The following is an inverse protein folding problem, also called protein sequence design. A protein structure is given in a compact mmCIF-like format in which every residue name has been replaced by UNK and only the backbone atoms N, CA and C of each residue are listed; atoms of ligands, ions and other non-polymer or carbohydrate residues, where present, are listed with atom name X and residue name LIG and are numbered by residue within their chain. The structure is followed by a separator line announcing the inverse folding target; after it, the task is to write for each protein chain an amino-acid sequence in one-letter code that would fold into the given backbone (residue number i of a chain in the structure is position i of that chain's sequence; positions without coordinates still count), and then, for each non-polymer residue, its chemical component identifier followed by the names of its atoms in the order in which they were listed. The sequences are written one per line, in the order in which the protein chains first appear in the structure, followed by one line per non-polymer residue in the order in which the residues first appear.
data_IF_426924765147
#
_entry.id   IF_426924765147
#
_cell.length_a   1.000
_cell.length_b   1.000
_cell.length_c   1.000
_cell.angle_alpha   90.00
_cell.angle_beta   90.00
_cell.angle_gamma   90.00
#
_symmetry.space_group_name_H-M   'P 1'
#
loop_
_entity.id
_entity.type
_entity.pdbx_description
1 polymer ?
#
# COMPACT_ATOMS: atom_id res chain seq x y z
N UNK A 1 -18.06 14.64 -33.80
CA UNK A 1 -17.00 15.70 -33.91
C UNK A 1 -16.06 14.69 -33.70
N UNK A 2 -15.00 14.68 -34.70
CA UNK A 2 -13.75 14.35 -34.46
C UNK A 2 -12.86 15.52 -34.13
N UNK A 3 -11.66 14.24 -33.41
CA UNK A 3 -10.38 15.60 -33.24
C UNK A 3 -9.18 15.50 -34.33
N UNK A 4 -9.10 16.64 -34.70
CA UNK A 4 -7.46 17.11 -35.55
C UNK A 4 -6.64 17.32 -34.83
N UNK A 5 -5.98 16.70 -35.64
CA UNK A 5 -4.25 16.11 -34.81
C UNK A 5 -3.33 15.00 -35.57
N UNK A 6 -2.23 14.70 -35.17
CA UNK A 6 -1.69 13.41 -35.42
C UNK A 6 -1.22 12.72 -34.92
N UNK A 7 -2.08 11.58 -34.22
CA UNK A 7 -2.34 10.79 -34.06
C UNK A 7 -0.94 10.59 -33.03
N UNK A 8 -1.12 10.31 -31.83
CA UNK A 8 -0.06 9.65 -30.98
C UNK A 8 0.92 8.10 -30.87
N UNK A 9 1.49 7.54 -32.07
CA UNK A 9 1.30 6.59 -32.64
C UNK A 9 2.97 5.89 -31.69
N UNK A 10 3.73 6.62 -30.99
CA UNK A 10 4.88 5.73 -29.96
C UNK A 10 4.40 5.41 -28.69
N UNK A 11 3.11 6.06 -28.12
CA UNK A 11 2.47 5.98 -27.05
C UNK A 11 1.47 4.61 -27.02
N UNK A 12 0.95 4.60 -28.42
CA UNK A 12 0.00 3.64 -28.71
C UNK A 12 0.88 2.19 -29.02
N UNK A 13 2.11 2.39 -29.72
CA UNK A 13 2.91 0.86 -29.36
C UNK A 13 3.48 0.97 -28.17
N UNK A 14 4.02 1.70 -27.38
CA UNK A 14 4.40 1.57 -26.02
C UNK A 14 3.52 0.88 -25.15
N UNK A 15 1.88 1.64 -24.89
CA UNK A 15 0.98 1.04 -24.20
C UNK A 15 0.62 -0.65 -24.90
N UNK A 16 1.00 -0.71 -26.58
CA UNK A 16 0.13 -2.31 -27.17
C UNK A 16 1.62 -3.29 -26.64
N UNK A 17 2.66 -2.64 -26.05
CA UNK A 17 3.83 -3.71 -25.77
C UNK A 17 3.72 -3.83 -24.09
N UNK A 18 3.43 -3.09 -23.69
CA UNK A 18 2.98 -2.77 -22.36
C UNK A 18 2.10 -4.14 -21.56
N UNK A 19 1.29 -3.47 -22.61
CA UNK A 19 -0.17 -4.71 -22.30
C UNK A 19 0.01 -6.51 -22.54
N UNK A 20 1.16 -6.61 -23.82
CA UNK A 20 1.40 -7.17 -23.65
C UNK A 20 2.48 -8.26 -22.54
N UNK A 21 3.09 -7.29 -22.30
CA UNK A 21 4.36 -7.95 -21.31
C UNK A 21 3.10 -8.29 -19.77
N UNK A 22 2.56 -7.19 -19.48
CA UNK A 22 1.88 -7.06 -17.96
C UNK A 22 0.94 -8.79 -18.35
N UNK A 23 0.14 -9.23 -19.78
CA UNK A 23 -0.31 -10.50 -19.59
C UNK A 23 0.33 -11.51 -19.60
N UNK A 24 1.44 -11.53 -19.88
CA UNK A 24 2.74 -12.92 -20.14
C UNK A 24 2.70 -13.12 -18.66
N UNK A 25 3.35 -12.11 -17.63
CA UNK A 25 3.50 -11.90 -16.36
C UNK A 25 2.22 -12.18 -15.51
N UNK A 26 1.23 -12.12 -15.62
CA UNK A 26 0.15 -11.77 -14.86
C UNK A 26 -0.06 -12.42 -13.34
N UNK A 27 0.17 -13.89 -13.88
CA UNK A 27 -0.05 -14.93 -13.09
C UNK A 27 1.18 -15.04 -12.04
N UNK A 28 2.56 -14.68 -12.69
CA UNK A 28 3.58 -14.92 -11.43
C UNK A 28 3.81 -13.17 -11.04
N UNK A 29 3.52 -12.48 -11.50
CA UNK A 29 3.35 -11.06 -10.62
C UNK A 29 2.25 -11.44 -9.35
N UNK A 30 1.20 -11.80 -9.78
CA UNK A 30 0.55 -11.85 -8.72
C UNK A 30 0.98 -12.47 -7.53
N UNK A 31 1.17 -13.93 -7.88
CA UNK A 31 2.26 -14.39 -6.61
C UNK A 31 3.06 -14.07 -6.13
N UNK A 32 3.99 -13.20 -6.67
CA UNK A 32 5.01 -12.50 -6.17
C UNK A 32 4.80 -11.92 -5.18
N UNK A 33 3.69 -10.76 -5.93
CA UNK A 33 2.77 -10.09 -4.51
C UNK A 33 2.25 -10.73 -3.36
N UNK A 34 1.58 -11.58 -3.78
CA UNK A 34 0.62 -12.22 -2.88
C UNK A 34 1.83 -13.11 -1.51
N UNK A 35 2.95 -13.69 -1.96
CA UNK A 35 4.31 -14.00 -1.16
C UNK A 35 4.63 -12.77 0.02
N UNK A 36 4.93 -11.39 -0.69
CA UNK A 36 5.49 -10.39 -0.14
C UNK A 36 4.52 -10.09 0.97
N UNK A 37 3.26 -9.87 0.26
CA UNK A 37 2.08 -9.67 1.38
C UNK A 37 1.66 -10.40 2.62
N UNK A 38 1.78 -12.16 2.29
CA UNK A 38 2.05 -12.65 3.56
C UNK A 38 2.99 -12.94 4.60
N UNK A 39 4.55 -12.51 3.83
CA UNK A 39 5.56 -12.45 3.94
C UNK A 39 5.57 -11.13 5.51
N UNK A 40 4.93 -10.10 4.90
CA UNK A 40 4.45 -9.27 6.01
C UNK A 40 3.90 -9.27 7.19
N UNK A 41 2.95 -10.11 6.76
CA UNK A 41 1.85 -10.33 7.98
C UNK A 41 3.11 -11.36 8.99
N UNK A 42 3.29 -12.33 8.48
CA UNK A 42 4.11 -13.58 9.11
C UNK A 42 4.51 -12.58 9.83
N UNK A 43 5.57 -11.90 9.49
CA UNK A 43 7.25 -10.98 10.28
C UNK A 43 6.74 -10.21 11.28
N UNK A 44 5.74 -9.50 10.71
CA UNK A 44 4.23 -8.59 12.02
C UNK A 44 4.28 -9.42 13.14
N UNK A 45 3.86 -10.28 13.15
CA UNK A 45 2.87 -11.38 14.28
C UNK A 45 4.11 -11.76 14.83
N UNK A 46 5.34 -13.04 14.41
CA UNK A 46 6.83 -13.23 14.81
C UNK A 46 7.49 -12.02 15.68
N UNK A 47 6.90 -10.61 15.24
CA UNK A 47 7.95 -9.72 16.36
C UNK A 47 6.97 -8.98 16.66
N UNK A 48 5.59 -9.68 17.47
CA UNK A 48 4.06 -9.59 18.10
C UNK A 48 4.01 -8.48 18.35
N UNK A 49 3.87 -7.63 16.67
CA UNK A 49 3.96 -6.28 16.73
C UNK A 49 2.06 -6.25 16.39
N UNK A 50 1.52 -5.05 17.38
CA UNK A 50 -0.06 -5.17 17.61
C UNK A 50 -0.75 -4.69 16.29
N UNK A 51 -1.30 -5.25 15.38
CA UNK A 51 -1.66 -4.65 14.17
C UNK A 51 -3.51 -5.40 13.59
N UNK A 52 -4.28 -5.04 12.74
CA UNK A 52 -5.37 -5.25 12.21
C UNK A 52 -5.24 -4.99 11.20
N UNK A 53 -6.26 -5.96 10.12
CA UNK A 53 -6.10 -5.43 8.71
C UNK A 53 -7.77 -4.77 8.60
N UNK A 54 -7.84 -3.53 7.82
CA UNK A 54 -8.99 -3.23 7.39
C UNK A 54 -9.66 -3.82 6.02
N UNK A 55 -9.36 -4.83 5.81
CA UNK A 55 -9.74 -5.69 4.65
C UNK A 55 -10.75 -6.63 5.40
N UNK A 56 -11.99 -6.71 4.63
CA UNK A 56 -13.10 -7.61 5.31
C UNK A 56 -14.23 -8.39 4.31
N UNK A 57 -12.54 -8.90 3.45
CA UNK A 57 -13.10 -10.11 2.09
C UNK A 57 -11.76 -10.01 1.73
N UNK A 58 -12.15 -11.19 0.08
CA UNK A 58 -11.43 -10.96 -0.82
C UNK A 58 -10.83 -9.68 -0.95
N UNK A 59 -9.51 -9.81 -1.61
CA UNK A 59 -8.99 -8.46 -1.29
C UNK A 59 -7.97 -8.18 -2.35
N UNK A 60 -7.31 -7.56 -3.56
CA UNK A 60 -6.21 -7.57 -4.14
C UNK A 60 -4.92 -7.64 -3.50
N UNK A 61 -4.09 -8.45 -3.49
CA UNK A 61 -2.69 -8.93 -2.73
C UNK A 61 -1.66 -7.34 -2.72
N UNK A 62 -1.88 -6.63 -3.73
CA UNK A 62 -1.20 -5.47 -3.84
C UNK A 62 -0.81 -4.56 -3.23
N UNK A 63 -1.92 -4.17 -2.13
CA UNK A 63 -2.46 -2.87 -1.34
C UNK A 63 -2.65 -3.69 0.06
N UNK A 64 -2.26 -3.48 1.21
CA UNK A 64 -2.45 -4.01 2.30
C UNK A 64 -2.90 -2.37 3.41
N UNK A 65 -4.31 -2.05 4.27
CA UNK A 65 -4.29 -1.54 4.92
C UNK A 65 -4.30 -2.05 5.99
N UNK A 66 -3.33 -1.88 6.90
CA UNK A 66 -2.98 -1.95 8.08
C UNK A 66 -3.44 -0.83 9.37
N UNK A 67 -3.69 -1.18 10.68
CA UNK A 67 -3.60 -0.21 12.18
C UNK A 67 -2.97 -1.15 13.08
N UNK A 68 -2.15 -0.32 13.47
CA UNK A 68 -1.65 -0.12 14.44
C UNK A 68 -2.10 0.62 15.70
N UNK A 69 -2.98 0.04 16.90
CA UNK A 69 -3.80 0.54 17.86
C UNK A 69 -3.11 1.47 18.64
N UNK A 70 -3.45 2.55 18.77
CA UNK A 70 -2.68 3.74 19.63
C UNK A 70 -1.77 4.65 19.15
N UNK A 71 -1.36 4.09 17.89
CA UNK A 71 -0.35 4.88 16.79
C UNK A 71 -1.27 6.29 16.17
N UNK A 72 -0.36 7.17 16.24
CA UNK A 72 -0.71 8.09 15.33
C UNK A 72 -0.10 8.23 13.96
N UNK A 73 -1.21 7.75 13.14
CA UNK A 73 -0.45 7.18 11.19
C UNK A 73 0.05 8.73 10.88
N UNK A 74 0.27 9.64 11.16
CA UNK A 74 1.31 10.91 10.54
C UNK A 74 2.50 10.81 11.10
N UNK A 75 2.41 10.78 12.24
CA UNK A 75 3.87 10.79 12.84
C UNK A 75 4.68 9.43 12.55
N UNK A 76 3.86 7.71 12.40
CA UNK A 76 4.29 6.80 12.26
C UNK A 76 4.66 6.78 10.36
N UNK A 77 3.76 7.41 9.32
CA UNK A 77 4.62 7.95 8.12
C UNK A 77 6.26 8.71 8.09
N UNK A 78 6.10 10.06 9.18
CA UNK A 78 6.79 10.54 9.16
C UNK A 78 8.27 9.77 8.97
N UNK A 79 8.24 8.94 10.50
CA UNK A 79 9.26 7.60 10.72
C UNK A 79 9.53 6.99 9.93
N UNK A 80 8.75 6.85 8.99
CA UNK A 80 9.12 5.45 8.26
C UNK A 80 9.74 6.48 7.18
N UNK A 81 9.20 7.39 6.63
CA UNK A 81 9.85 8.22 5.27
C UNK A 81 11.05 8.40 5.96
N UNK A 82 11.53 8.96 6.84
CA UNK A 82 13.14 9.08 7.57
C UNK A 82 13.60 8.10 7.14
N UNK A 83 12.91 6.50 7.70
CA UNK A 83 13.71 5.77 7.81
C UNK A 83 14.16 4.82 5.92
N UNK A 84 13.36 5.53 5.21
CA UNK A 84 13.64 5.49 3.72
C UNK A 84 12.56 4.68 3.28
N UNK A 85 11.52 4.30 3.74
CA UNK A 85 10.21 3.67 3.41
C UNK A 85 8.74 4.75 2.89
N UNK A 86 8.60 4.83 1.39
CA UNK A 86 7.36 5.07 1.08
C UNK A 86 6.16 4.58 1.51
N UNK A 87 5.67 4.64 2.28
CA UNK A 87 4.09 4.22 2.47
C UNK A 87 2.88 5.53 2.88
N UNK A 88 1.72 5.06 2.17
CA UNK A 88 0.60 6.44 2.51
C UNK A 88 -0.40 6.08 3.95
N UNK A 89 -0.84 7.06 3.84
CA UNK A 89 -2.19 7.56 5.08
C UNK A 89 -3.45 7.98 4.42
N UNK A 90 -4.10 7.31 4.33
CA UNK A 90 -6.01 8.12 4.71
C UNK A 90 -5.86 8.02 2.58
N UNK A 91 -6.49 9.12 2.25
CA UNK A 91 -7.37 9.31 0.54
C UNK A 91 -6.14 9.96 0.06
N UNK A 92 -5.20 9.20 -0.68
CA UNK A 92 -3.95 9.24 -1.37
C UNK A 92 -4.22 10.61 -2.89
N UNK A 93 -5.47 11.16 -2.36
CA UNK A 93 -5.38 12.19 -3.70
C UNK A 93 -5.97 13.47 -2.97
N UNK A 94 -5.83 13.61 -1.45
CA UNK A 94 -5.86 14.92 -0.89
C UNK A 94 -5.22 15.74 -0.45
N UNK A 95 -4.68 16.29 -2.10
CA UNK A 95 -3.02 17.09 -2.00
C UNK A 95 -3.10 18.24 -0.88
N UNK A 96 -2.63 17.66 0.00
CA UNK A 96 -2.65 19.08 1.30
C UNK A 96 -3.76 19.32 2.25
N UNK A 97 -4.56 18.67 2.30
CA UNK A 97 -5.86 18.42 3.41
C UNK A 97 -5.53 16.34 3.75
N UNK A 98 -5.32 16.41 5.08
CA UNK A 98 -4.85 15.54 5.93
C UNK A 98 -6.33 14.81 6.57
N UNK A 99 -7.73 14.61 5.12
CA UNK A 99 -8.86 14.17 5.50
C UNK A 99 -8.50 12.49 5.27
N UNK A 100 -9.66 11.82 6.78
CA UNK A 100 -9.74 10.51 6.57
C UNK A 100 -10.07 9.87 5.76
N UNK A 101 -9.68 8.79 5.22
CA UNK A 101 -10.27 7.84 4.35
C UNK A 101 -11.47 7.50 4.51
N UNK A 102 -12.45 8.43 3.40
CA UNK A 102 -14.10 8.02 3.20
C UNK A 102 -14.61 6.60 2.94
N UNK A 103 -13.45 5.63 2.88
CA UNK A 103 -14.08 3.92 3.31
C UNK A 103 -14.04 3.81 4.36
N UNK A 104 -13.10 4.48 5.20
CA UNK A 104 -12.67 3.76 6.56
C UNK A 104 -13.62 4.49 7.54
N UNK A 105 -13.98 5.59 7.01
CA UNK A 105 -15.19 6.40 7.67
C UNK A 105 -16.48 5.82 7.48
N UNK A 106 -16.85 5.08 6.16
CA UNK A 106 -18.16 4.16 6.22
C UNK A 106 -17.96 3.12 6.88
N UNK A 107 -17.15 2.63 7.41
CA UNK A 107 -16.66 1.58 8.07
C UNK A 107 -16.61 1.51 9.39
N UNK A 108 -16.63 2.80 9.95
CA UNK A 108 -15.74 2.94 11.66
C UNK A 108 -16.86 3.91 12.43
N UNK A 109 -17.33 5.08 11.57
CA UNK A 109 -18.04 6.07 11.50
C UNK A 109 -16.78 7.14 11.92
N UNK A 110 -17.62 8.67 11.55
CA UNK A 110 -16.70 9.77 11.64
C UNK A 110 -15.88 10.14 12.32
N UNK A 111 -16.03 9.58 13.96
CA UNK A 111 -15.50 9.82 15.14
C UNK A 111 -14.31 8.79 15.80
N UNK A 112 -14.20 7.72 15.02
CA UNK A 112 -13.54 6.64 15.03
C UNK A 112 -11.99 6.99 15.53
N UNK A 113 -11.14 6.92 16.30
CA UNK A 113 -10.16 6.96 16.73
C UNK A 113 -9.10 6.19 15.96
N UNK A 114 -10.10 5.10 15.41
CA UNK A 114 -9.23 4.03 14.38
C UNK A 114 -9.01 4.85 13.06
N UNK A 115 -9.29 5.83 12.34
CA UNK A 115 -9.23 6.61 11.62
C UNK A 115 -7.87 7.35 11.46
N UNK A 116 -7.61 6.81 12.80
CA UNK A 116 -5.65 8.16 12.82
C UNK A 116 -5.09 6.88 12.75
N UNK A 117 -5.19 5.56 12.85
CA UNK A 117 -4.23 4.27 13.34
C UNK A 117 -3.84 3.54 11.71
N UNK A 118 -4.19 3.81 11.16
CA UNK A 118 -3.91 3.34 9.99
C UNK A 118 -2.45 3.67 8.46
N UNK A 119 -2.27 2.48 8.24
CA UNK A 119 -1.10 3.37 7.24
C UNK A 119 -1.70 2.28 6.11
N UNK A 120 -1.32 2.80 4.91
CA UNK A 120 -1.64 1.75 3.64
C UNK A 120 -0.11 1.14 2.66
N UNK A 121 0.27 0.15 2.98
CA UNK A 121 1.24 -0.50 2.33
C UNK A 121 0.99 -1.04 0.75
N UNK A 122 1.82 -0.42 -0.23
CA UNK A 122 1.66 -1.00 -1.65
C UNK A 122 2.64 -1.66 -1.89
N UNK A 123 2.29 -3.04 -2.77
CA UNK A 123 3.74 -3.80 -2.97
C UNK A 123 3.95 -3.76 -4.71
N UNK A 124 4.49 -3.89 -5.50
CA UNK A 124 5.01 -4.18 -7.04
C UNK A 124 5.80 -6.22 -6.84
N UNK A 125 5.88 -6.60 -7.97
CA UNK A 125 6.47 -7.64 -8.48
C UNK A 125 8.38 -7.50 -8.51
N UNK A 126 8.64 -5.88 -8.39
CA UNK A 126 9.73 -5.45 -8.14
C UNK A 126 10.35 -5.46 -6.62
N UNK A 127 9.38 -5.39 -5.54
CA UNK A 127 10.28 -5.66 -3.93
C UNK A 127 10.19 -6.83 -3.95
N UNK A 128 11.49 -7.22 -2.25
CA UNK A 128 11.85 -7.94 -2.08
C UNK A 128 11.70 -8.64 -0.66
N UNK A 129 11.79 -9.44 -0.22
CA UNK A 129 11.60 -10.43 0.84
C UNK A 129 12.43 -9.78 1.98
N UNK A 130 13.80 -9.20 1.32
CA UNK A 130 14.62 -8.71 2.34
C UNK A 130 14.53 -6.90 2.43
N UNK A 131 13.58 -6.53 1.44
CA UNK A 131 13.14 -4.99 2.15
C UNK A 131 11.83 -5.36 2.98
N UNK A 132 10.81 -6.53 2.80
CA UNK A 132 9.97 -6.49 4.05
C UNK A 132 10.56 -6.91 4.94
N UNK A 133 11.43 -7.92 5.16
CA UNK A 133 12.58 -7.62 6.40
C UNK A 133 12.83 -6.58 6.89
N UNK A 134 13.15 -5.69 6.53
CA UNK A 134 14.11 -4.39 6.95
C UNK A 134 12.57 -3.86 7.42
N UNK A 135 11.41 -3.52 6.62
CA UNK A 135 10.21 -2.71 6.89
C UNK A 135 9.93 -3.15 8.41
N UNK A 136 9.92 -4.45 8.70
CA UNK A 136 9.50 -4.90 10.06
C UNK A 136 10.43 -4.79 11.06
N UNK A 137 11.85 -4.72 10.92
CA UNK A 137 12.84 -4.11 11.99
C UNK A 137 12.00 -2.90 12.00
N UNK A 138 12.25 -2.02 10.95
CA UNK A 138 12.19 -0.53 11.35
C UNK A 138 11.20 -0.13 12.29
N UNK A 139 9.64 -0.52 11.73
CA UNK A 139 8.87 -0.28 12.24
C UNK A 139 8.52 -0.61 13.81
N UNK A 140 9.36 -2.06 14.04
CA UNK A 140 9.19 -2.49 15.03
C UNK A 140 10.24 -1.71 16.37
N UNK A 141 11.02 -1.10 15.31
CA UNK A 141 11.98 0.11 16.60
C UNK A 141 11.39 1.04 16.48
N UNK A 142 10.89 1.53 16.03
CA UNK A 142 9.68 2.27 15.99
C UNK A 142 8.44 2.45 16.74
N UNK A 143 7.84 1.63 17.05
CA UNK A 143 6.84 1.25 17.76
C UNK A 143 7.30 0.98 19.52
N UNK A 144 8.59 0.70 19.86
CA UNK A 144 9.22 0.58 20.90
C UNK A 144 9.26 1.86 21.66
#
# INVERSE_FOLDING_TARGET
KRRAGTENLHSLVGLAKALELALENIESNYQAVEELNHHLLSKLKEQEIPFYKNNFGPSMPHVLNLAFPNENHDLLLTKLDLAGFAISTGSACAAGTIEPSHVLEAVYGKNSDKLKENIRISFSELNTLDEVNLFVEKLSSILK
#
